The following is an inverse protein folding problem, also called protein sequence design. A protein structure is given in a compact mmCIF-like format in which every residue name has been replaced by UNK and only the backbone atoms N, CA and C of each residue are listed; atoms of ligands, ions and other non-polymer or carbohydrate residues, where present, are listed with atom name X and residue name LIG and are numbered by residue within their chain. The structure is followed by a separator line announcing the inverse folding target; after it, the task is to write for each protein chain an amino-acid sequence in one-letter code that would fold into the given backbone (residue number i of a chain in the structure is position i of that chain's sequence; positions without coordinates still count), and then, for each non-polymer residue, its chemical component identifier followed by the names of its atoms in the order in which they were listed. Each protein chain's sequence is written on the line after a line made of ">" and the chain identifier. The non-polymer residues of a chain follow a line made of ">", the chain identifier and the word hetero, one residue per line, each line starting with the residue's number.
data_IF_981526849476
#
_entry.id   IF_981526849476
#
_cell.length_a   1.000
_cell.length_b   1.000
_cell.length_c   1.000
_cell.angle_alpha   90.00
_cell.angle_beta   90.00
_cell.angle_gamma   90.00
#
_symmetry.space_group_name_H-M   'P 1'
#
loop_
_entity.id
_entity.type
_entity.pdbx_description
1 polymer ?
#
# COMPACT_ATOMS: atom_id res chain seq x y z
N UNK A 1 -25.72 58.09 -7.27
CA UNK A 1 -24.33 58.83 -7.09
C UNK A 1 -23.34 57.70 -7.68
N UNK A 2 -22.51 57.31 -8.49
CA UNK A 2 -21.87 58.49 -9.20
C UNK A 2 -20.56 58.24 -9.05
N UNK A 3 -19.74 57.65 -10.31
CA UNK A 3 -18.15 57.89 -10.77
C UNK A 3 -17.12 57.32 -9.47
N UNK A 4 -15.70 56.93 -9.98
CA UNK A 4 -15.04 56.73 -11.38
C UNK A 4 -14.16 56.05 -11.33
N UNK A 5 -13.44 54.52 -12.14
CA UNK A 5 -12.31 54.58 -12.64
C UNK A 5 -11.26 55.90 -12.51
N UNK A 6 -9.70 55.38 -12.63
CA UNK A 6 -8.98 55.68 -13.66
C UNK A 6 -7.71 54.86 -12.83
N UNK A 7 -7.31 53.83 -13.72
CA UNK A 7 -6.30 53.73 -14.53
C UNK A 7 -4.43 53.64 -14.25
N UNK A 8 -4.30 52.53 -14.08
CA UNK A 8 -3.14 52.46 -15.11
C UNK A 8 -1.27 53.10 -14.83
N UNK A 9 -0.15 52.43 -14.50
CA UNK A 9 1.09 52.44 -15.02
C UNK A 9 1.41 51.21 -15.37
N UNK A 10 2.03 51.03 -16.31
CA UNK A 10 2.90 49.51 -17.04
C UNK A 10 3.78 50.63 -17.22
N UNK A 11 5.30 49.95 -16.89
CA UNK A 11 6.43 50.16 -17.54
C UNK A 11 7.02 49.52 -18.06
N UNK A 12 7.23 50.02 -19.42
CA UNK A 12 7.91 49.17 -20.59
C UNK A 12 9.15 49.49 -20.83
N UNK A 13 9.69 48.41 -21.32
CA UNK A 13 11.12 48.11 -22.04
C UNK A 13 11.28 49.64 -22.84
N UNK A 14 12.25 50.94 -22.30
CA UNK A 14 13.43 51.16 -23.61
C UNK A 14 15.04 51.57 -23.75
N UNK A 15 14.93 50.81 -24.66
CA UNK A 15 15.30 51.37 -25.96
C UNK A 15 16.77 51.97 -25.95
N UNK A 16 17.62 50.54 -26.40
CA UNK A 16 19.04 50.90 -26.69
C UNK A 16 19.27 52.31 -27.48
N UNK A 17 20.20 53.10 -27.30
CA UNK A 17 20.77 54.03 -28.57
C UNK A 17 21.98 53.72 -28.56
N UNK A 18 23.17 53.58 -30.29
CA UNK A 18 24.41 52.89 -30.19
C UNK A 18 25.33 54.26 -30.58
N UNK A 19 26.65 53.83 -29.93
CA UNK A 19 28.20 54.64 -30.66
C UNK A 19 29.20 54.31 -30.40
N UNK A 20 30.20 53.47 -31.08
CA UNK A 20 31.15 53.34 -31.65
C UNK A 20 32.33 52.76 -30.77
N UNK A 21 32.27 51.54 -30.92
CA UNK A 21 34.02 51.05 -32.03
C UNK A 21 34.92 51.16 -31.12
N UNK A 22 36.06 49.98 -30.79
CA UNK A 22 37.51 50.38 -30.81
C UNK A 22 37.21 48.93 -29.67
N UNK A 23 37.82 47.80 -30.67
CA UNK A 23 38.57 47.01 -30.74
C UNK A 23 40.12 46.97 -29.68
N UNK A 24 39.65 45.41 -29.51
CA UNK A 24 40.75 44.44 -29.28
C UNK A 24 41.90 45.07 -28.14
N UNK A 25 41.69 44.82 -27.34
CA UNK A 25 43.78 44.06 -26.80
C UNK A 25 43.09 43.18 -25.17
N UNK A 26 43.40 41.90 -25.15
CA UNK A 26 44.02 41.16 -24.09
C UNK A 26 45.29 41.68 -24.13
N UNK A 27 45.97 41.48 -22.70
CA UNK A 27 46.78 40.37 -22.49
C UNK A 27 46.66 40.01 -20.71
N UNK A 28 46.47 38.58 -20.68
CA UNK A 28 46.60 37.84 -19.48
C UNK A 28 46.88 38.53 -17.99
N UNK A 29 46.54 38.17 -16.92
CA UNK A 29 47.25 37.33 -15.50
C UNK A 29 46.24 37.83 -14.37
N UNK A 30 45.81 36.88 -13.85
CA UNK A 30 44.83 36.89 -12.28
C UNK A 30 43.83 35.88 -11.82
N UNK A 31 43.95 35.12 -11.92
CA UNK A 31 43.78 34.02 -10.61
C UNK A 31 41.91 34.21 -10.22
N UNK A 32 40.71 33.54 -11.29
CA UNK A 32 39.76 32.94 -10.92
C UNK A 32 39.25 32.21 -11.97
N UNK A 33 39.73 31.15 -12.13
CA UNK A 33 39.22 29.98 -13.41
C UNK A 33 38.94 28.66 -12.55
N UNK A 34 37.87 28.28 -11.36
CA UNK A 34 37.83 27.42 -10.77
C UNK A 34 36.14 26.98 -10.94
N UNK A 35 35.44 28.61 -10.44
CA UNK A 35 34.13 28.66 -10.28
C UNK A 35 33.27 28.80 -11.75
N UNK A 36 34.00 29.67 -12.77
CA UNK A 36 33.59 29.75 -14.17
C UNK A 36 33.27 28.85 -14.85
N UNK A 37 33.94 27.36 -15.28
CA UNK A 37 33.95 26.53 -16.06
C UNK A 37 32.59 25.62 -15.72
N UNK A 38 31.94 25.45 -14.62
CA UNK A 38 31.03 24.59 -14.61
C UNK A 38 29.65 25.69 -15.14
N UNK A 39 29.58 26.82 -14.65
CA UNK A 39 28.84 27.22 -15.11
C UNK A 39 28.64 27.85 -16.62
N UNK A 40 30.15 28.05 -17.21
CA UNK A 40 29.96 27.31 -19.19
C UNK A 40 29.90 26.15 -19.50
N UNK A 41 30.20 25.66 -18.77
CA UNK A 41 29.83 23.94 -18.93
C UNK A 41 28.02 24.09 -19.54
N UNK A 42 27.48 24.59 -18.53
CA UNK A 42 26.04 24.81 -18.14
C UNK A 42 25.25 25.23 -19.57
N UNK A 43 25.77 26.19 -19.25
CA UNK A 43 25.18 27.34 -20.79
C UNK A 43 25.47 26.81 -21.83
N UNK A 44 26.38 25.69 -22.26
CA UNK A 44 26.65 25.49 -23.54
C UNK A 44 26.02 24.55 -23.11
N UNK A 45 25.60 23.19 -22.76
CA UNK A 45 24.50 22.61 -22.43
C UNK A 45 22.81 22.46 -23.01
N UNK A 46 22.53 24.16 -22.59
CA UNK A 46 21.25 24.26 -22.95
C UNK A 46 21.13 24.94 -24.61
N UNK A 47 22.47 25.11 -25.25
CA UNK A 47 22.52 25.67 -26.25
C UNK A 47 22.48 24.70 -27.13
N UNK A 48 23.33 23.62 -26.97
CA UNK A 48 23.17 22.10 -27.27
C UNK A 48 21.74 21.35 -27.81
N UNK A 49 21.06 21.31 -26.51
CA UNK A 49 19.86 20.98 -26.75
C UNK A 49 18.62 21.44 -27.95
N UNK A 50 19.14 22.93 -27.78
CA UNK A 50 18.11 23.99 -28.78
C UNK A 50 18.60 23.69 -30.11
N UNK A 51 20.06 23.61 -30.53
CA UNK A 51 20.47 23.00 -31.45
C UNK A 51 20.14 21.86 -32.67
N UNK A 52 19.83 21.05 -31.76
CA UNK A 52 20.08 19.22 -32.26
C UNK A 52 18.96 19.46 -32.76
N UNK A 53 17.77 20.54 -33.14
CA UNK A 53 16.12 20.42 -33.67
C UNK A 53 16.16 21.47 -34.93
N UNK A 54 17.28 21.89 -35.59
CA UNK A 54 17.15 23.16 -36.85
C UNK A 54 18.40 21.84 -37.33
N UNK A 55 18.27 21.54 -38.50
CA UNK A 55 19.26 20.66 -39.46
C UNK A 55 20.11 22.18 -40.14
N UNK A 56 21.33 21.88 -39.92
CA UNK A 56 22.30 22.25 -40.77
C UNK A 56 23.52 20.95 -41.41
N UNK A 57 22.49 20.98 -42.59
CA UNK A 57 23.95 20.21 -43.40
C UNK A 57 24.98 21.46 -43.97
N UNK A 58 25.91 21.40 -43.94
CA UNK A 58 27.34 21.50 -44.93
C UNK A 58 28.26 21.05 -44.28
N UNK A 59 29.18 19.97 -44.92
CA UNK A 59 30.55 19.61 -45.36
C UNK A 59 31.81 20.09 -44.59
N UNK A 60 32.19 18.78 -43.38
CA UNK A 60 33.08 19.50 -42.84
C UNK A 60 33.32 18.53 -41.98
N UNK A 61 34.19 17.65 -41.98
CA UNK A 61 35.45 16.58 -40.58
C UNK A 61 34.28 15.74 -40.04
N UNK A 62 34.57 14.33 -40.31
CA UNK A 62 34.21 13.01 -39.34
C UNK A 62 34.91 13.21 -38.34
N UNK A 63 34.47 13.76 -37.73
CA UNK A 63 34.78 14.10 -35.99
C UNK A 63 33.65 14.32 -35.44
N UNK A 64 33.89 12.83 -34.47
CA UNK A 64 33.46 12.76 -32.97
C UNK A 64 32.02 12.30 -32.38
N UNK A 65 31.71 10.81 -33.36
CA UNK A 65 30.58 10.01 -33.02
C UNK A 65 31.74 9.62 -31.61
N UNK A 66 33.25 9.26 -32.39
CA UNK A 66 34.03 8.60 -31.52
C UNK A 66 34.54 9.40 -30.59
N UNK A 67 34.48 10.59 -30.59
CA UNK A 67 34.95 11.31 -29.28
C UNK A 67 33.72 11.38 -28.40
N UNK A 68 32.40 11.99 -28.80
CA UNK A 68 31.32 12.37 -27.87
C UNK A 68 31.02 10.43 -27.14
N UNK A 69 31.67 9.51 -28.05
CA UNK A 69 31.03 8.20 -27.40
C UNK A 69 32.08 7.79 -26.09
N UNK A 70 33.77 8.39 -26.16
CA UNK A 70 34.70 8.63 -25.47
C UNK A 70 34.54 9.29 -24.18
N UNK A 71 33.94 10.26 -24.49
CA UNK A 71 33.49 11.47 -23.05
C UNK A 71 32.48 11.01 -22.75
N UNK A 72 31.56 10.70 -23.10
CA UNK A 72 30.50 9.94 -22.47
C UNK A 72 30.92 9.06 -21.41
N UNK A 73 32.34 7.71 -22.10
CA UNK A 73 32.92 6.67 -21.40
C UNK A 73 33.55 7.21 -20.08
N UNK A 74 34.04 8.65 -20.51
CA UNK A 74 34.75 8.99 -20.03
C UNK A 74 34.40 9.29 -18.38
N UNK A 75 32.91 10.25 -18.77
CA UNK A 75 32.13 10.89 -18.37
C UNK A 75 31.44 9.81 -16.90
N UNK A 76 31.05 8.68 -17.53
CA UNK A 76 30.60 7.36 -16.62
C UNK A 76 31.77 6.95 -15.86
N UNK A 77 32.98 6.79 -16.61
CA UNK A 77 33.82 6.63 -15.81
C UNK A 77 33.93 7.50 -14.54
N UNK A 78 34.40 8.42 -14.72
CA UNK A 78 34.39 9.83 -13.52
C UNK A 78 33.85 9.93 -12.76
N UNK A 79 31.97 9.70 -13.07
CA UNK A 79 30.80 9.88 -12.39
C UNK A 79 31.08 8.36 -11.48
N UNK A 80 31.52 7.41 -11.75
CA UNK A 80 31.41 6.11 -10.78
C UNK A 80 32.40 6.51 -10.12
N UNK A 81 33.76 6.75 -10.42
CA UNK A 81 34.65 6.96 -9.39
C UNK A 81 34.66 8.24 -8.07
N UNK A 82 33.48 9.15 -9.02
CA UNK A 82 33.60 10.47 -7.39
C UNK A 82 32.33 9.96 -7.25
N UNK A 83 31.57 9.13 -6.91
CA UNK A 83 30.06 8.43 -5.89
C UNK A 83 30.45 7.38 -6.67
N UNK A 84 30.89 6.28 -5.74
CA UNK A 84 31.34 4.77 -5.58
C UNK A 84 29.26 4.72 -5.20
N UNK A 85 28.73 4.01 -5.51
CA UNK A 85 27.31 3.20 -4.79
C UNK A 85 27.57 3.16 -3.25
N UNK A 86 26.77 4.03 -2.05
CA UNK A 86 27.03 3.92 -1.33
C UNK A 86 25.42 3.13 -0.77
N UNK A 87 25.76 2.12 0.35
CA UNK A 87 25.07 1.25 1.08
C UNK A 87 23.40 2.03 1.06
N UNK A 88 23.47 3.30 1.64
CA UNK A 88 22.50 4.07 1.69
C UNK A 88 21.81 4.14 0.14
N UNK A 89 22.41 4.65 -1.01
CA UNK A 89 21.52 5.00 -2.32
C UNK A 89 20.91 3.43 -2.72
N UNK A 90 21.91 2.51 -2.31
CA UNK A 90 21.21 1.47 -2.92
C UNK A 90 20.13 1.14 -2.42
N UNK A 91 20.28 0.83 -1.11
CA UNK A 91 18.41 0.56 -0.08
C UNK A 91 17.81 1.81 -0.06
N UNK A 92 18.06 2.65 -0.79
CA UNK A 92 16.56 4.06 -1.21
C UNK A 92 16.13 3.84 -2.51
N UNK A 93 17.20 3.08 -3.44
CA UNK A 93 16.75 2.82 -4.77
C UNK A 93 16.31 1.52 -4.58
N UNK A 94 16.77 0.72 -3.99
CA UNK A 94 15.51 -0.69 -3.88
C UNK A 94 14.05 -0.73 -3.31
N UNK A 95 14.28 0.85 -2.07
CA UNK A 95 12.86 0.68 -1.54
C UNK A 95 12.37 1.27 -2.51
N UNK A 96 12.18 2.18 -3.46
CA UNK A 96 11.90 2.79 -4.67
C UNK A 96 10.93 1.21 -5.64
N UNK A 97 12.23 0.40 -5.59
CA UNK A 97 11.54 -0.52 -7.04
C UNK A 97 10.75 -1.61 -6.18
N UNK A 98 10.75 -1.96 -4.60
CA UNK A 98 9.67 -2.40 -3.60
C UNK A 98 8.66 -1.61 -4.12
N UNK A 99 8.24 -0.63 -3.89
CA UNK A 99 7.32 -0.15 -3.97
C UNK A 99 6.67 0.52 -5.54
N UNK A 100 7.30 0.11 -6.73
CA UNK A 100 7.13 -0.11 -7.92
C UNK A 100 6.60 -1.94 -8.43
N UNK A 101 6.77 -2.65 -7.40
CA UNK A 101 6.87 -4.23 -7.43
C UNK A 101 7.41 -4.96 -8.35
N UNK A 102 8.78 -3.97 -8.25
CA UNK A 102 9.93 -4.50 -9.26
C UNK A 102 10.68 -5.34 -8.30
N UNK A 103 10.58 -6.64 -7.40
CA UNK A 103 11.10 -7.04 -6.58
C UNK A 103 12.35 -7.58 -6.74
N UNK A 104 12.27 -8.47 -7.74
CA UNK A 104 13.71 -8.99 -8.35
C UNK A 104 14.80 -7.73 -8.34
N UNK A 105 14.45 -7.20 -9.01
CA UNK A 105 15.55 -5.79 -9.08
C UNK A 105 15.71 -5.08 -7.66
N UNK A 106 15.02 -5.09 -6.97
CA UNK A 106 15.24 -4.33 -5.30
C UNK A 106 15.90 -5.38 -4.49
N UNK A 107 15.78 -6.57 -4.60
CA UNK A 107 16.65 -7.63 -3.95
C UNK A 107 18.13 -7.68 -4.74
N UNK A 108 18.33 -7.62 -5.43
CA UNK A 108 19.77 -7.43 -6.45
C UNK A 108 20.08 -6.03 -5.47
N UNK A 109 19.47 -5.30 -5.23
CA UNK A 109 19.95 -3.72 -4.84
C UNK A 109 20.38 -4.19 -3.04
N UNK A 110 19.35 -4.36 -2.95
CA UNK A 110 19.39 -5.05 -0.76
C UNK A 110 20.64 -5.79 -1.19
N UNK A 111 21.04 -7.09 -1.73
CA UNK A 111 22.10 -7.53 -1.47
C UNK A 111 23.59 -7.17 -1.87
N UNK A 112 23.52 -6.24 -2.98
CA UNK A 112 24.85 -5.30 -3.19
C UNK A 112 24.87 -4.33 -1.85
N UNK A 113 23.89 -3.52 -1.64
CA UNK A 113 23.97 -2.43 -0.35
C UNK A 113 24.90 -3.38 0.67
N UNK A 114 24.06 -4.98 1.09
CA UNK A 114 24.27 -5.43 2.44
C UNK A 114 25.62 -6.04 2.37
N UNK A 115 26.25 -6.38 1.22
CA UNK A 115 27.92 -6.51 1.16
C UNK A 115 28.51 -5.34 1.36
N UNK A 116 28.20 -4.19 0.81
CA UNK A 116 29.30 -2.80 1.25
C UNK A 116 28.67 -2.80 2.97
N UNK A 117 27.47 -3.15 3.41
CA UNK A 117 26.93 -2.86 5.26
C UNK A 117 26.41 -3.51 5.42
N UNK A 118 27.46 -5.23 5.74
CA UNK A 118 26.42 -6.66 6.47
C UNK A 118 25.48 -5.99 7.75
N UNK A 119 25.78 -5.18 8.65
CA UNK A 119 25.22 -5.03 9.73
C UNK A 119 23.94 -3.93 9.69
N UNK A 120 23.38 -3.42 8.15
CA UNK A 120 22.65 -2.17 8.05
C UNK A 120 21.69 -2.53 8.37
N UNK A 121 20.82 -2.07 9.44
CA UNK A 121 18.96 -2.85 9.90
C UNK A 121 18.22 -2.20 8.95
N UNK A 122 18.51 -0.77 7.85
CA UNK A 122 17.11 -0.64 7.03
C UNK A 122 17.95 -1.52 5.64
N UNK A 123 18.87 -2.35 5.26
CA UNK A 123 19.42 -3.27 4.47
C UNK A 123 18.26 -4.84 4.83
N UNK A 124 18.23 -4.92 6.27
CA UNK A 124 17.57 -6.39 6.70
C UNK A 124 16.29 -6.04 6.73
N UNK A 125 15.58 -4.64 7.21
CA UNK A 125 14.70 -4.22 7.29
C UNK A 125 13.82 -5.03 5.88
N UNK A 126 14.43 -4.25 4.51
CA UNK A 126 14.18 -4.03 3.38
C UNK A 126 14.40 -5.52 2.74
N UNK A 127 15.53 -6.36 3.21
CA UNK A 127 15.17 -7.94 2.61
C UNK A 127 14.02 -8.38 3.57
N UNK A 128 14.19 -8.29 4.48
CA UNK A 128 12.63 -8.90 4.90
C UNK A 128 11.45 -8.83 4.39
N UNK A 129 10.90 -7.55 4.14
CA UNK A 129 10.18 -6.93 3.32
C UNK A 129 10.30 -7.51 2.02
N UNK A 130 10.75 -8.00 1.03
CA UNK A 130 10.85 -8.77 -0.49
C UNK A 130 11.14 -10.18 0.24
N UNK A 131 11.51 -10.81 1.35
CA UNK A 131 11.22 -12.43 1.70
C UNK A 131 9.75 -12.57 1.33
N UNK A 132 8.74 -11.13 2.40
CA UNK A 132 7.38 -11.22 2.41
C UNK A 132 7.19 -11.42 1.07
N UNK A 133 7.27 -10.73 0.12
CA UNK A 133 6.42 -10.85 -1.19
C UNK A 133 6.84 -11.74 -1.80
N UNK A 134 7.96 -12.35 -1.70
CA UNK A 134 8.45 -13.97 -2.73
C UNK A 134 7.35 -14.69 -1.77
N UNK A 135 6.68 -15.17 -0.50
CA UNK A 135 6.46 -15.74 0.39
C UNK A 135 7.28 -16.92 1.24
N UNK A 136 8.33 -15.81 1.58
CA UNK A 136 9.95 -16.45 2.46
C UNK A 136 9.34 -16.40 3.73
N UNK A 137 8.66 -16.96 4.19
CA UNK A 137 7.78 -16.74 5.81
C UNK A 137 9.31 -16.67 6.96
N UNK A 138 10.11 -18.23 6.69
CA UNK A 138 11.02 -18.18 7.44
C UNK A 138 12.25 -16.87 7.62
N UNK A 139 12.60 -16.83 6.18
CA UNK A 139 13.77 -15.81 6.02
C UNK A 139 13.48 -14.45 6.22
N UNK A 140 12.24 -14.35 6.22
CA UNK A 140 11.85 -12.85 6.67
C UNK A 140 11.25 -12.23 7.87
N UNK A 141 11.26 -13.82 8.79
CA UNK A 141 10.79 -13.55 10.25
C UNK A 141 12.77 -13.33 10.68
N UNK A 142 13.56 -14.39 10.34
CA UNK A 142 15.20 -13.94 10.52
C UNK A 142 15.52 -12.54 10.09
N UNK A 143 14.86 -11.76 9.22
CA UNK A 143 15.66 -11.22 8.74
C UNK A 143 15.06 -9.40 9.84
N UNK A 144 13.42 -9.96 10.11
CA UNK A 144 13.13 -8.83 11.26
C UNK A 144 13.71 -9.10 12.64
N UNK A 145 14.19 -10.28 12.56
CA UNK A 145 14.97 -10.60 14.23
C UNK A 145 16.24 -9.67 14.22
N UNK A 146 16.77 -9.97 13.11
CA UNK A 146 18.19 -9.34 13.16
C UNK A 146 18.12 -7.85 13.39
N UNK A 147 17.08 -7.04 12.63
CA UNK A 147 16.49 -5.21 12.51
C UNK A 147 16.27 -5.27 14.28
N UNK A 148 15.66 -6.51 14.91
CA UNK A 148 15.31 -6.17 16.40
C UNK A 148 16.68 -6.38 17.19
N UNK A 149 17.68 -7.20 16.34
CA UNK A 149 18.49 -7.48 17.55
C UNK A 149 20.04 -5.99 17.12
N UNK A 150 19.53 -4.99 17.02
CA UNK A 150 20.37 -3.89 16.57
C UNK A 150 19.65 -2.41 16.92
N UNK A 151 18.22 -2.68 16.68
CA UNK A 151 17.11 -1.71 17.47
C UNK A 151 15.89 -2.22 17.96
N UNK A 152 16.09 -2.94 19.36
CA UNK A 152 14.62 -3.89 20.27
C UNK A 152 13.56 -3.38 20.13
N UNK A 153 13.24 -1.53 19.25
CA UNK A 153 12.04 -1.08 19.77
C UNK A 153 11.59 -0.56 17.95
N UNK A 154 12.48 -1.24 17.16
CA UNK A 154 11.66 -1.13 16.29
C UNK A 154 10.78 -0.90 14.82
N UNK A 155 9.77 0.00 15.61
CA UNK A 155 8.53 -0.03 14.83
C UNK A 155 8.11 -1.03 13.48
N UNK A 156 8.69 -0.56 12.44
CA UNK A 156 7.87 -1.31 11.25
C UNK A 156 8.66 -2.95 11.58
N UNK A 157 10.00 -3.34 12.11
CA UNK A 157 10.20 -4.54 12.78
C UNK A 157 9.16 -5.33 13.09
N UNK A 158 8.86 -4.62 14.38
CA UNK A 158 7.94 -5.32 15.63
C UNK A 158 6.66 -5.72 14.82
N UNK A 159 6.32 -4.77 13.91
CA UNK A 159 5.10 -4.95 13.17
C UNK A 159 4.84 -5.96 11.98
N UNK A 160 6.00 -6.13 11.27
CA UNK A 160 6.48 -6.94 10.21
C UNK A 160 6.17 -8.28 11.07
N UNK A 161 7.11 -8.80 12.32
CA UNK A 161 6.56 -10.09 13.11
C UNK A 161 4.84 -9.88 13.76
N UNK A 162 4.84 -9.31 13.41
CA UNK A 162 3.16 -8.99 14.15
C UNK A 162 2.10 -9.73 13.10
N UNK A 163 2.76 -9.34 11.64
CA UNK A 163 1.89 -9.33 10.58
C UNK A 163 2.03 -11.22 10.29
N UNK A 164 3.67 -11.13 10.26
CA UNK A 164 3.69 -12.91 10.02
C UNK A 164 2.87 -14.17 11.07
N UNK A 165 3.40 -13.38 12.25
CA UNK A 165 2.40 -14.33 13.68
C UNK A 165 0.66 -14.28 13.14
N UNK A 166 0.63 -13.41 12.60
CA UNK A 166 -0.84 -13.24 12.49
C UNK A 166 -1.58 -14.12 10.97
N UNK A 167 -0.42 -14.10 9.85
CA UNK A 167 -0.44 -15.27 8.23
C UNK A 167 -0.51 -16.35 9.32
N UNK A 168 0.03 -16.96 10.96
CA UNK A 168 0.54 -18.14 11.06
C UNK A 168 -0.76 -18.50 12.04
N UNK A 169 -1.63 -17.44 12.31
CA UNK A 169 -2.49 -17.52 12.88
C UNK A 169 -2.59 -17.72 14.67
N UNK A 170 -1.08 -17.13 14.87
CA UNK A 170 -0.53 -17.08 16.51
C UNK A 170 -1.23 -16.05 16.82
N UNK A 171 -2.02 -15.81 17.60
CA UNK A 171 -2.64 -14.17 18.11
C UNK A 171 -1.88 -14.17 19.45
N UNK A 172 -1.45 -15.31 19.73
CA UNK A 172 -0.50 -15.43 21.43
C UNK A 172 0.71 -14.70 20.67
N UNK A 173 1.47 -15.21 19.95
CA UNK A 173 2.65 -14.49 19.30
C UNK A 173 2.72 -12.85 18.87
N UNK A 174 1.02 -12.76 18.23
CA UNK A 174 0.97 -11.51 17.57
C UNK A 174 0.82 -10.56 18.59
N UNK A 175 -0.01 -10.27 19.66
CA UNK A 175 -0.28 -9.08 20.89
C UNK A 175 1.36 -8.65 21.15
N UNK A 176 2.00 -9.34 21.84
CA UNK A 176 3.13 -8.52 22.11
C UNK A 176 4.18 -7.64 21.75
N UNK A 177 4.28 -8.52 20.65
CA UNK A 177 4.98 -7.38 19.42
C UNK A 177 4.09 -5.88 18.84
N UNK A 178 2.63 -6.14 19.33
CA UNK A 178 1.85 -5.36 18.80
C UNK A 178 1.77 -3.87 20.00
N UNK A 179 1.60 -4.94 20.95
CA UNK A 179 1.62 -3.53 22.50
C UNK A 179 2.96 -3.16 22.80
N UNK A 180 4.30 -3.70 22.28
CA UNK A 180 5.12 -3.18 22.32
C UNK A 180 5.20 -2.17 20.87
N UNK A 181 5.16 -2.09 19.99
CA UNK A 181 5.22 -1.20 19.34
C UNK A 181 4.74 0.13 19.14
N UNK A 182 3.24 -0.38 19.82
CA UNK A 182 2.31 1.28 20.50
C UNK A 182 2.91 1.63 21.59
N UNK A 183 3.42 1.00 22.64
CA UNK A 183 4.39 1.52 23.93
C UNK A 183 4.76 2.30 23.74
N UNK A 184 6.22 1.97 22.70
CA UNK A 184 7.01 2.88 22.45
C UNK A 184 6.33 3.95 21.15
N UNK A 185 5.49 3.58 20.28
CA UNK A 185 4.63 4.36 19.09
C UNK A 185 3.40 4.66 19.01
N UNK A 186 2.80 5.32 20.26
CA UNK A 186 1.43 5.56 20.28
C UNK A 186 1.20 6.17 18.92
N UNK A 187 1.83 6.78 18.18
CA UNK A 187 1.18 7.24 16.72
C UNK A 187 1.63 6.28 15.38
N UNK A 188 1.45 5.23 15.67
CA UNK A 188 1.85 4.16 14.70
C UNK A 188 0.06 3.85 14.05
N UNK A 189 -0.68 4.40 13.00
CA UNK A 189 -1.61 3.80 12.91
C UNK A 189 -2.05 2.37 12.21
N UNK A 190 -0.84 1.86 11.66
CA UNK A 190 -1.07 0.42 11.13
C UNK A 190 -0.73 -0.30 11.68
N UNK A 191 -0.12 -0.54 12.91
CA UNK A 191 0.11 -1.26 13.96
C UNK A 191 -1.05 -0.98 15.21
N UNK A 192 -1.84 0.03 15.81
CA UNK A 192 -3.60 0.40 16.19
C UNK A 192 -4.24 -0.73 14.66
N UNK A 193 -4.49 -0.17 13.87
CA UNK A 193 -5.38 -1.19 13.31
C UNK A 193 -5.43 -2.73 13.29
N UNK A 194 -3.77 -3.20 13.31
CA UNK A 194 -3.24 -4.59 13.21
C UNK A 194 -4.16 -4.93 15.21
N UNK A 195 -3.78 -3.98 16.08
CA UNK A 195 -4.36 -4.41 17.33
C UNK A 195 -5.53 -4.75 17.76
N UNK A 196 -6.03 -3.68 17.24
CA UNK A 196 -8.02 -3.65 17.23
C UNK A 196 -8.42 -4.81 16.55
N UNK A 197 -8.00 -5.33 15.24
CA UNK A 197 -8.59 -6.06 14.63
C UNK A 197 -8.38 -7.88 15.55
N UNK A 198 -7.30 -7.60 15.74
CA UNK A 198 -6.63 -9.17 16.83
C UNK A 198 -7.65 -8.72 18.38
N UNK A 199 -8.00 -7.60 18.57
CA UNK A 199 -8.77 -7.55 19.74
C UNK A 199 -10.06 -7.48 19.51
N UNK A 200 -10.94 -8.05 18.33
CA UNK A 200 -11.64 -8.16 17.69
C UNK A 200 -12.03 -9.80 17.44
N UNK A 201 -10.30 -10.36 17.20
CA UNK A 201 -10.60 -12.06 17.65
C UNK A 201 -10.72 -12.62 18.70
N UNK A 202 -10.34 -11.71 19.63
CA UNK A 202 -10.24 -12.25 21.31
C UNK A 202 -11.83 -12.12 21.45
N UNK A 203 -12.44 -11.15 21.20
CA UNK A 203 -13.86 -10.89 21.75
C UNK A 203 -14.69 -11.76 20.84
N UNK A 204 -14.50 -12.09 19.79
CA UNK A 204 -15.47 -13.56 19.16
C UNK A 204 -14.98 -14.94 19.96
N UNK A 205 -14.10 -14.75 21.04
CA UNK A 205 -13.39 -15.97 21.45
C UNK A 205 -14.20 -16.28 22.72
N UNK A 206 -15.41 -16.10 22.53
CA UNK A 206 -16.18 -17.02 23.54
C UNK A 206 -16.23 -18.32 22.70
N UNK A 207 -15.88 -19.38 23.29
CA UNK A 207 -15.93 -20.75 23.15
C UNK A 207 -17.49 -20.92 22.65
N UNK A 208 -17.21 -21.81 21.57
CA UNK A 208 -18.61 -22.25 21.36
C UNK A 208 -19.58 -22.38 21.95
N UNK A 209 -19.57 -23.32 22.93
CA UNK A 209 -20.53 -23.57 24.28
C UNK A 209 -20.97 -22.06 25.36
N UNK A 210 -19.98 -21.49 25.24
CA UNK A 210 -20.16 -20.37 26.11
C UNK A 210 -20.94 -19.32 25.31
N UNK A 211 -21.19 -19.24 23.93
CA UNK A 211 -22.05 -18.13 23.35
C UNK A 211 -23.45 -18.14 23.78
N UNK A 212 -23.42 -16.67 23.62
CA UNK A 212 -25.49 -16.57 24.37
C UNK A 212 -26.29 -17.12 23.38
N UNK A 213 -26.90 -18.45 23.51
CA UNK A 213 -28.01 -19.26 22.45
C UNK A 213 -29.04 -17.56 22.32
N UNK A 214 -29.49 -18.28 20.80
CA UNK A 214 -30.55 -17.03 20.27
C UNK A 214 -31.70 -17.16 21.00
N UNK A 215 -31.96 -16.34 22.01
CA UNK A 215 -33.09 -16.43 22.47
C UNK A 215 -34.31 -15.82 21.90
N UNK A 216 -34.55 -15.62 20.44
CA UNK A 216 -35.90 -15.22 20.07
C UNK A 216 -36.42 -16.38 19.40
N UNK A 217 -37.28 -16.19 18.23
CA UNK A 217 -38.19 -17.08 17.94
C UNK A 217 -37.71 -17.59 16.46
N UNK A 218 -37.55 -19.06 16.84
CA UNK A 218 -36.60 -20.12 16.15
C UNK A 218 -37.45 -19.78 14.45
N UNK A 219 -36.33 -19.59 13.52
CA UNK A 219 -36.75 -20.29 12.30
C UNK A 219 -36.78 -20.91 11.32
N UNK A 220 -37.65 -21.35 10.89
CA UNK A 220 -38.15 -22.90 10.34
C UNK A 220 -37.26 -22.75 8.58
N UNK A 221 -36.59 -23.55 8.58
CA UNK A 221 -36.15 -23.70 6.97
C UNK A 221 -36.95 -23.42 5.98
N UNK A 222 -38.24 -24.59 6.14
CA UNK A 222 -39.41 -24.94 5.40
C UNK A 222 -40.39 -23.13 5.02
N UNK A 223 -39.45 -22.67 5.53
CA UNK A 223 -40.47 -20.72 5.36
C UNK A 223 -39.32 -20.06 4.74
N UNK A 224 -38.06 -20.02 5.03
CA UNK A 224 -36.69 -19.21 4.61
C UNK A 224 -36.76 -19.78 3.09
N UNK A 225 -37.29 -20.78 2.39
CA UNK A 225 -37.12 -21.10 1.18
C UNK A 225 -35.91 -21.12 0.50
N UNK A 226 -34.61 -21.67 1.12
CA UNK A 226 -33.45 -21.57 0.51
C UNK A 226 -32.96 -21.93 -0.78
N UNK A 227 -32.06 -21.17 -1.90
CA UNK A 227 -32.12 -22.04 -2.94
C UNK A 227 -31.08 -22.52 -3.11
N UNK A 228 -31.50 -24.02 -3.78
CA UNK A 228 -31.00 -25.05 -4.65
C UNK A 228 -29.36 -24.88 -4.87
N UNK A 229 -29.40 -23.71 -5.33
CA UNK A 229 -28.06 -23.40 -5.54
C UNK A 229 -26.82 -22.90 -4.42
N UNK A 230 -27.69 -22.47 -3.65
CA UNK A 230 -26.42 -22.32 -2.03
C UNK A 230 -26.01 -23.53 -1.52
N UNK A 231 -24.68 -22.95 -0.75
CA UNK A 231 -24.23 -24.67 -0.66
C UNK A 231 -24.16 -23.95 0.85
N UNK A 232 -24.09 -22.92 1.65
CA UNK A 232 -24.52 -22.43 2.85
C UNK A 232 -24.94 -21.02 3.11
N UNK A 233 -25.97 -20.81 3.86
CA UNK A 233 -26.72 -19.95 4.68
C UNK A 233 -26.23 -19.94 6.20
N UNK A 234 -25.91 -18.84 6.54
CA UNK A 234 -26.02 -18.46 7.82
C UNK A 234 -26.82 -16.81 7.96
N UNK A 235 -27.42 -16.76 8.95
CA UNK A 235 -27.94 -15.69 9.88
C UNK A 235 -27.21 -15.29 11.21
N UNK A 236 -26.63 -14.82 11.52
CA UNK A 236 -25.98 -13.80 12.94
C UNK A 236 -26.68 -12.81 13.11
N UNK A 237 -26.53 -12.35 14.30
CA UNK A 237 -26.65 -10.71 15.17
C UNK A 237 -25.37 -10.68 14.98
N UNK A 238 -25.31 -8.86 15.36
CA UNK A 238 -24.40 -7.87 15.30
C UNK A 238 -23.26 -8.30 16.05
N UNK A 239 -23.60 -9.05 17.19
CA UNK A 239 -22.69 -9.33 18.22
C UNK A 239 -22.26 -10.67 18.10
N UNK A 240 -22.38 -11.28 16.99
CA UNK A 240 -21.61 -12.69 16.48
C UNK A 240 -22.75 -14.10 16.84
N UNK A 241 -23.74 -13.94 17.17
CA UNK A 241 -24.73 -14.52 18.05
C UNK A 241 -25.13 -15.36 16.67
N UNK A 242 -25.29 -16.98 17.02
CA UNK A 242 -25.53 -17.62 15.81
C UNK A 242 -27.04 -17.92 15.75
N UNK A 243 -27.83 -16.75 14.60
CA UNK A 243 -29.18 -17.03 14.84
C UNK A 243 -29.86 -18.02 14.17
N UNK A 244 -29.18 -18.74 13.39
CA UNK A 244 -29.68 -19.89 12.16
C UNK A 244 -27.92 -20.48 11.07
N UNK A 245 -28.49 -21.45 10.76
CA UNK A 245 -27.29 -22.14 10.18
C UNK A 245 -28.39 -23.68 9.51
N UNK A 246 -27.67 -23.45 8.13
CA UNK A 246 -28.47 -24.58 7.43
C UNK A 246 -27.45 -25.72 7.41
N UNK A 247 -26.16 -25.66 7.97
CA UNK A 247 -25.18 -27.00 8.10
C UNK A 247 -25.16 -27.14 9.45
N UNK A 248 -24.86 -28.19 9.85
CA UNK A 248 -24.82 -28.65 11.40
C UNK A 248 -24.07 -28.20 12.22
N UNK A 249 -24.28 -28.32 13.50
CA UNK A 249 -24.19 -27.07 14.53
C UNK A 249 -22.86 -26.77 14.77
N UNK A 250 -21.30 -27.57 14.50
CA UNK A 250 -20.52 -27.11 14.55
C UNK A 250 -20.26 -26.21 14.06
N UNK A 251 -19.52 -27.09 12.84
CA UNK A 251 -19.14 -26.14 11.34
C UNK A 251 -19.84 -24.67 11.24
N UNK A 252 -21.37 -24.73 11.52
CA UNK A 252 -21.88 -23.39 11.38
C UNK A 252 -22.06 -22.41 12.46
N UNK A 253 -21.33 -22.58 13.71
CA UNK A 253 -21.01 -21.89 14.78
C UNK A 253 -19.30 -21.37 14.47
N UNK A 254 -18.65 -22.12 13.72
CA UNK A 254 -17.53 -21.41 12.92
C UNK A 254 -17.57 -20.36 11.73
N UNK A 255 -18.39 -20.91 11.16
CA UNK A 255 -18.73 -20.45 9.81
C UNK A 255 -19.46 -19.12 10.54
N UNK A 256 -20.37 -18.92 11.55
CA UNK A 256 -20.93 -17.63 11.82
C UNK A 256 -19.84 -16.82 12.55
N UNK A 257 -18.49 -16.96 13.46
CA UNK A 257 -18.04 -16.72 14.02
C UNK A 257 -17.12 -15.76 12.57
N UNK A 258 -16.96 -17.03 11.53
CA UNK A 258 -15.80 -16.22 10.18
C UNK A 258 -16.64 -14.97 9.33
N UNK A 259 -17.98 -15.05 9.41
CA UNK A 259 -18.59 -14.09 8.48
C UNK A 259 -18.71 -12.80 9.36
N UNK A 260 -18.95 -13.08 10.51
CA UNK A 260 -19.57 -11.76 11.63
C UNK A 260 -18.14 -11.20 11.38
N UNK A 261 -16.86 -11.74 11.46
CA UNK A 261 -15.19 -11.34 11.74
C UNK A 261 -15.00 -10.63 10.49
N UNK A 262 -15.07 -10.88 9.42
CA UNK A 262 -14.76 -10.51 8.07
C UNK A 262 -16.06 -9.17 8.00
N UNK A 263 -17.23 -9.35 8.38
CA UNK A 263 -18.18 -8.61 8.13
C UNK A 263 -17.97 -7.30 8.98
N UNK A 264 -17.26 -7.40 10.25
CA UNK A 264 -16.66 -6.26 11.42
C UNK A 264 -15.80 -5.65 10.81
N UNK A 265 -14.70 -6.36 10.10
CA UNK A 265 -13.46 -5.62 9.96
C UNK A 265 -13.64 -4.60 8.37
N UNK A 266 -14.65 -4.99 7.53
CA UNK A 266 -15.21 -4.06 6.68
C UNK A 266 -15.90 -2.92 7.37
N UNK A 267 -16.73 -3.39 8.05
CA UNK A 267 -17.14 -2.44 8.27
C UNK A 267 -16.88 -1.34 9.26
N UNK A 268 -15.48 -1.84 10.18
CA UNK A 268 -14.65 -0.72 10.87
C UNK A 268 -14.08 -0.22 9.69
N UNK A 269 -13.23 -0.22 8.78
CA UNK A 269 -12.69 -0.09 7.76
C UNK A 269 -13.52 1.11 7.14
N UNK A 270 -14.46 0.71 6.56
CA UNK A 270 -15.80 2.06 5.91
C UNK A 270 -16.18 3.29 6.92
N UNK A 271 -16.71 2.47 8.04
CA UNK A 271 -16.26 3.78 8.84
C UNK A 271 -15.42 4.39 9.49
N UNK A 272 -14.19 4.17 9.34
CA UNK A 272 -12.66 5.18 9.49
C UNK A 272 -12.89 6.00 8.36
N UNK A 273 -13.38 4.92 7.30
CA UNK A 273 -13.52 5.76 5.95
C UNK A 273 -14.42 7.21 5.53
N UNK A 274 -15.52 7.19 6.63
CA UNK A 274 -16.64 8.30 6.35
C UNK A 274 -17.14 7.56 5.72
N UNK A 275 -17.21 6.90 5.13
CA UNK A 275 -18.50 5.52 3.99
C UNK A 275 -19.73 4.95 4.34
N UNK A 276 -19.87 5.37 5.72
CA UNK A 276 -21.02 5.16 6.62
C UNK A 276 -21.55 2.77 6.80
N UNK A 277 -22.24 2.82 7.07
CA UNK A 277 -22.61 1.65 7.18
C UNK A 277 -22.38 0.44 6.22
N UNK A 278 -22.13 -0.73 6.35
CA UNK A 278 -21.81 -1.90 6.11
C UNK A 278 -23.15 -2.20 5.53
N UNK A 279 -24.16 -2.14 4.07
CA UNK A 279 -25.22 -3.09 4.56
C UNK A 279 -25.48 -4.23 3.70
N UNK A 280 -24.71 -4.29 2.53
CA UNK A 280 -24.36 -5.18 1.36
C UNK A 280 -22.79 -5.37 0.92
N UNK A 281 -22.69 -6.66 0.69
CA UNK A 281 -21.36 -6.59 -0.06
C UNK A 281 -20.95 -8.01 -0.44
N UNK A 282 -19.83 -8.50 -1.36
CA UNK A 282 -19.74 -9.55 -1.92
C UNK A 282 -18.12 -10.11 -1.48
N UNK A 283 -17.86 -10.93 -1.25
CA UNK A 283 -16.17 -11.77 -0.79
C UNK A 283 -16.14 -12.79 -2.05
N UNK A 284 -15.13 -12.67 -2.65
CA UNK A 284 -14.56 -13.65 -3.88
C UNK A 284 -13.93 -14.39 -3.09
N UNK A 285 -13.69 -15.78 -2.84
CA UNK A 285 -12.73 -17.03 -2.15
C UNK A 285 -12.09 -17.19 -3.59
N UNK A 286 -11.21 -18.15 -3.52
CA UNK A 286 -10.45 -19.12 -4.57
C UNK A 286 -12.13 -20.35 -5.24
N UNK A 287 -12.92 -20.40 -4.49
CA UNK A 287 -13.92 -21.66 -4.64
C UNK A 287 -15.32 -21.30 -4.46
N UNK A 288 -15.36 -20.18 -4.08
CA UNK A 288 -16.81 -19.41 -3.56
C UNK A 288 -17.02 -18.45 -3.52
N UNK A 289 -18.01 -17.60 -3.68
CA UNK A 289 -18.77 -16.53 -3.49
C UNK A 289 -19.05 -16.64 -2.23
N UNK A 290 -19.20 -15.52 -1.23
CA UNK A 290 -20.31 -15.06 -0.32
C UNK A 290 -20.57 -13.61 -0.62
N UNK A 291 -22.16 -14.20 -0.33
CA UNK A 291 -23.06 -12.55 -0.52
C UNK A 291 -23.37 -12.61 0.85
N UNK A 292 -23.11 -10.89 1.43
CA UNK A 292 -24.10 -10.91 2.44
C UNK A 292 -24.48 -9.57 2.67
N UNK A 293 -25.34 -9.36 3.36
CA UNK A 293 -26.94 -8.91 3.99
C UNK A 293 -26.63 -8.37 5.00
N UNK A 294 -26.92 -7.10 5.70
CA UNK A 294 -26.77 -6.30 6.82
C UNK A 294 -27.36 -5.42 7.64
N UNK A 295 -28.61 -4.92 8.96
CA UNK A 295 -28.09 -3.75 9.09
C UNK A 295 -28.21 -3.84 10.53
N UNK A 296 -28.25 -2.83 11.26
CA UNK A 296 -27.61 -2.60 12.75
C UNK A 296 -27.90 -3.94 13.99
N UNK A 297 -28.54 -4.83 13.35
CA UNK A 297 -28.88 -5.46 14.49
C UNK A 297 -28.47 -7.19 13.66
N UNK A 298 -28.35 -7.75 12.59
CA UNK A 298 -28.55 -8.81 12.23
C UNK A 298 -27.38 -8.76 10.57
N UNK A 299 -26.75 -10.09 10.69
CA UNK A 299 -25.71 -10.00 9.43
C UNK A 299 -26.30 -11.74 8.54
N UNK A 300 -26.90 -11.35 7.23
CA UNK A 300 -27.12 -12.89 6.85
C UNK A 300 -25.83 -12.48 5.58
N UNK A 301 -25.44 -13.93 5.86
CA UNK A 301 -24.57 -14.26 4.79
C UNK A 301 -24.98 -16.16 4.01
N UNK A 302 -25.02 -15.67 2.73
CA UNK A 302 -25.40 -16.89 1.29
C UNK A 302 -24.14 -16.67 0.48
N UNK A 303 -23.72 -18.36 0.82
CA UNK A 303 -22.25 -18.85 0.00
C UNK A 303 -22.73 -19.89 -1.20
N UNK A 304 -22.13 -19.16 -2.45
CA UNK A 304 -22.35 -20.10 -3.36
C UNK A 304 -21.12 -20.41 -4.13
N UNK A 305 -21.28 -21.15 -4.82
CA UNK A 305 -19.84 -21.53 -5.61
C UNK A 305 -19.19 -20.53 -6.62
N UNK A 306 -17.92 -20.46 -7.11
CA UNK A 306 -17.43 -19.51 -7.40
C UNK A 306 -17.86 -18.84 -8.58
N UNK A 307 -18.60 -20.08 -9.55
CA UNK A 307 -19.14 -19.71 -11.19
C UNK A 307 -20.68 -18.56 -11.17
N UNK A 308 -20.90 -18.51 -9.68
CA UNK A 308 -21.94 -17.66 -9.38
C UNK A 308 -22.61 -16.64 -10.59
N UNK A 309 -23.22 -16.16 -10.94
CA UNK A 309 -23.60 -15.20 -11.32
C UNK A 309 -24.37 -14.01 -10.42
N UNK A 310 -22.78 -12.80 -10.00
CA UNK A 310 -23.33 -11.84 -9.42
C UNK A 310 -24.82 -11.22 -9.10
N UNK A 311 -25.62 -11.01 -10.11
CA UNK A 311 -26.68 -10.81 -9.99
C UNK A 311 -27.86 -11.71 -10.01
N UNK A 312 -27.94 -13.14 -9.82
CA UNK A 312 -28.14 -13.98 -9.18
C UNK A 312 -27.79 -14.19 -7.50
N UNK A 313 -27.23 -14.33 -6.93
CA UNK A 313 -26.52 -14.31 -5.81
C UNK A 313 -27.00 -13.02 -5.08
N UNK A 314 -26.75 -12.00 -5.40
CA UNK A 314 -27.62 -10.52 -4.43
C UNK A 314 -29.00 -10.70 -4.86
N UNK A 315 -29.87 -11.10 -5.80
CA UNK A 315 -31.46 -11.28 -5.48
C UNK A 315 -32.01 -12.73 -4.79
N UNK A 316 -31.18 -13.40 -5.27
CA UNK A 316 -31.65 -14.74 -3.60
C UNK A 316 -30.72 -14.48 -2.93
N UNK A 317 -29.57 -13.54 -1.90
CA UNK A 317 -29.82 -12.86 -0.63
C UNK A 317 -30.71 -11.64 -0.77
N UNK A 318 -31.14 -11.18 -1.06
CA UNK A 318 -32.37 -9.89 -0.76
C UNK A 318 -33.95 -10.76 -0.62
N UNK A 319 -33.64 -11.90 -1.26
CA UNK A 319 -35.03 -12.76 -0.87
C UNK A 319 -35.03 -13.44 0.10
N UNK A 320 -33.69 -14.39 0.53
CA UNK A 320 -33.81 -15.02 1.79
C UNK A 320 -33.59 -13.77 3.08
N UNK A 321 -33.09 -12.59 3.08
CA UNK A 321 -33.12 -11.55 3.75
C UNK A 321 -34.64 -10.84 4.55
N UNK A 322 -35.43 -10.77 2.95
CA UNK A 322 -36.98 -10.58 3.60
C UNK A 322 -37.51 -11.64 4.30
N UNK A 323 -37.48 -12.88 3.79
CA UNK A 323 -37.67 -14.05 4.68
C UNK A 323 -37.64 -13.89 5.79
N UNK A 324 -36.17 -14.04 6.32
CA UNK A 324 -36.00 -13.83 7.31
C UNK A 324 -36.22 -12.95 8.51
N UNK A 325 -36.41 -11.52 7.99
CA UNK A 325 -37.07 -10.09 8.57
C UNK A 325 -38.03 -10.92 8.82
N UNK A 326 -39.34 -11.17 7.79
CA UNK A 326 -40.45 -12.14 7.97
C UNK A 326 -41.08 -12.64 9.33
N UNK A 327 -39.95 -14.05 9.32
CA UNK A 327 -40.80 -14.99 10.25
C UNK A 327 -40.18 -14.22 11.55
N UNK A 328 -38.91 -13.49 11.93
CA UNK A 328 -38.55 -12.78 12.96
C UNK A 328 -39.17 -12.05 13.26
N UNK A 329 -40.43 -11.49 12.47
CA UNK A 329 -40.92 -10.14 12.85
C UNK A 329 -40.41 -9.48 13.09
N UNK A 330 -39.71 -8.89 12.42
CA UNK A 330 -38.72 -7.48 11.96
C UNK A 330 -38.91 -6.89 10.90
N UNK A 331 -39.65 -5.61 11.18
CA UNK A 331 -40.03 -4.96 10.12
C UNK A 331 -38.68 -4.62 9.08
N UNK A 332 -38.53 -4.67 8.52
CA UNK A 332 -37.73 -4.47 7.40
C UNK A 332 -37.46 -2.48 7.02
#
# INVERSE_FOLDING_TARGET
>A
MGRRRRERERAPWARLTPGQIGSFACPFWGCRAWLTSVLCCWRVSDRLKSSADSGFTSQGESIDVGLMRLLARIWEAITSITRPPNAATLFRRADLYRQEGRFEEAAELVAQGLRLQPNNGVGHLLSAYLHLAFRQIGPAKAEFQTVLGVDPYHPRALLGLARIALEERDLAACRPFLDKALQYYPDFPEARALQEMVAGWADVGVPAGQRPAYAGPPLAMERLKPPAAGREFVLTQADGTLVFSQQGDKDAEDLAAHVTQVYRIAAATLARAGLGALRRGIVQATTETTFFRSNDRLILALTFPQDVKIGFGLLETDKMWTNSLRELGVRA
#
